data_IF_780084847202
#
_entry.id   IF_780084847202
#
_cell.length_a   1.000
_cell.length_b   1.000
_cell.length_c   1.000
_cell.angle_alpha   90.00
_cell.angle_beta   90.00
_cell.angle_gamma   90.00
#
_symmetry.space_group_name_H-M   'P 1'
#
loop_
_entity.id
_entity.type
_entity.pdbx_description
1 polymer ?
#
# COMPACT_ATOMS: atom_id res chain seq x y z
N UNK A 1 26.22 -11.99 4.97
CA UNK A 1 25.23 -11.40 3.19
C UNK A 1 23.97 -12.17 3.15
N UNK A 2 23.77 -13.53 2.94
CA UNK A 2 23.00 -14.18 2.16
C UNK A 2 21.39 -14.25 3.08
N UNK A 3 21.54 -13.88 4.25
CA UNK A 3 20.07 -14.04 5.31
C UNK A 3 19.96 -12.13 4.87
N UNK A 4 20.63 -11.44 4.61
CA UNK A 4 19.98 -10.15 4.65
C UNK A 4 19.42 -9.96 2.87
N UNK A 5 20.02 -10.71 2.25
CA UNK A 5 19.47 -10.80 0.41
C UNK A 5 17.92 -11.34 0.67
N UNK A 6 17.73 -12.57 1.40
CA UNK A 6 16.73 -13.43 1.77
C UNK A 6 15.96 -12.35 2.01
N UNK A 7 16.20 -11.08 3.49
CA UNK A 7 15.29 -10.20 4.26
C UNK A 7 14.41 -9.82 3.36
N UNK A 8 15.16 -9.03 2.29
CA UNK A 8 15.11 -8.00 1.10
C UNK A 8 13.84 -8.21 0.40
N UNK A 9 14.10 -9.84 -0.24
CA UNK A 9 13.17 -10.68 -1.56
C UNK A 9 12.15 -10.60 -0.56
N UNK A 10 12.07 -11.37 0.56
CA UNK A 10 10.41 -11.51 1.80
C UNK A 10 9.82 -10.15 1.69
N UNK A 11 10.54 -9.05 2.01
CA UNK A 11 9.81 -7.88 2.20
C UNK A 11 9.00 -6.70 1.08
N UNK A 12 10.09 -7.50 -0.36
CA UNK A 12 9.26 -7.17 -1.65
C UNK A 12 8.26 -7.63 -1.87
N UNK A 13 8.22 -8.74 -1.75
CA UNK A 13 6.95 -9.47 -2.20
C UNK A 13 5.97 -9.40 -1.34
N UNK A 14 6.35 -9.27 0.30
CA UNK A 14 5.29 -8.72 1.11
C UNK A 14 4.66 -7.23 0.48
N UNK A 15 5.78 -6.22 -0.05
CA UNK A 15 5.20 -4.52 -0.61
C UNK A 15 4.15 -5.32 -1.39
N UNK A 16 4.33 -6.13 -2.81
CA UNK A 16 3.78 -6.31 -3.71
C UNK A 16 2.18 -6.99 -3.28
N UNK A 17 2.34 -7.76 -2.37
CA UNK A 17 0.98 -8.27 -2.01
C UNK A 17 0.14 -7.53 -1.32
N UNK A 18 0.67 -6.38 -0.41
CA UNK A 18 0.02 -5.63 0.03
C UNK A 18 -0.75 -4.47 -0.85
N UNK A 19 0.05 -4.04 -2.59
CA UNK A 19 -0.16 -3.35 -2.59
C UNK A 19 -1.39 -4.08 -4.02
N UNK A 20 -1.37 -4.88 -4.44
CA UNK A 20 -2.36 -5.86 -4.73
C UNK A 20 -3.67 -5.85 -3.87
N UNK A 21 -3.33 -5.74 -2.27
CA UNK A 21 -4.28 -6.19 -1.64
C UNK A 21 -5.38 -4.45 -1.70
N UNK A 22 -4.28 -3.18 -1.66
CA UNK A 22 -5.14 -2.09 -1.75
C UNK A 22 -5.72 -1.65 -2.23
N UNK A 23 -4.85 -2.18 -3.43
CA UNK A 23 -5.83 -1.65 -4.89
C UNK A 23 -7.32 -1.92 -4.97
N UNK A 24 -7.24 -3.54 -4.70
CA UNK A 24 -8.48 -4.24 -4.59
C UNK A 24 -9.58 -3.79 -3.67
N UNK A 25 -8.94 -3.09 -2.29
CA UNK A 25 -9.78 -2.31 -1.47
C UNK A 25 -10.12 -1.10 -1.92
N UNK A 26 -9.32 -0.46 -2.95
CA UNK A 26 -9.88 0.85 -3.46
C UNK A 26 -10.93 0.92 -4.26
N UNK A 27 -10.85 -0.26 -5.55
CA UNK A 27 -11.33 -0.92 -6.82
C UNK A 27 -13.10 -1.19 -5.80
N UNK A 28 -13.39 -2.20 -4.84
CA UNK A 28 -14.25 -1.97 -4.05
C UNK A 28 -15.07 -0.61 -3.04
N UNK A 29 -14.58 -0.33 -2.81
CA UNK A 29 -14.85 1.18 -1.70
C UNK A 29 -15.34 1.72 -3.20
N UNK A 30 -14.72 1.95 -3.97
CA UNK A 30 -15.37 2.99 -5.37
C UNK A 30 -16.56 2.45 -6.10
N UNK A 31 -16.42 0.89 -6.29
CA UNK A 31 -17.47 0.27 -6.68
C UNK A 31 -18.99 0.80 -5.70
N UNK A 32 -18.65 0.30 -3.98
CA UNK A 32 -19.80 0.79 -2.96
C UNK A 32 -19.95 2.21 -2.80
N UNK A 33 -19.14 3.12 -3.66
CA UNK A 33 -20.10 4.50 -3.36
C UNK A 33 -20.72 4.83 -4.53
N UNK A 34 -20.63 4.42 -5.68
CA UNK A 34 -20.85 4.01 -6.79
C UNK A 34 -22.14 3.68 -6.84
N UNK A 35 -22.65 2.86 -6.25
CA UNK A 35 -23.88 1.89 -6.05
C UNK A 35 -24.76 2.33 -4.85
N UNK A 36 -23.75 3.04 -3.75
CA UNK A 36 -24.81 4.33 -2.70
C UNK A 36 -25.37 5.67 -3.17
N UNK A 37 -24.24 6.32 -4.31
CA UNK A 37 -25.00 7.43 -4.69
C UNK A 37 -26.16 7.64 -5.10
N UNK A 38 -27.05 6.46 -5.59
CA UNK A 38 -28.47 6.69 -5.42
C UNK A 38 -29.41 6.89 -4.51
N UNK A 39 -28.84 6.15 -3.07
CA UNK A 39 -29.59 6.04 -2.41
C UNK A 39 -29.18 6.84 -0.92
N UNK A 40 -28.04 7.47 -1.30
CA UNK A 40 -27.54 8.81 -0.74
C UNK A 40 -28.12 9.89 -0.54
N UNK A 41 -28.97 10.07 -2.24
CA UNK A 41 -30.27 11.05 -2.21
C UNK A 41 -31.05 11.25 -1.90
N UNK A 42 -31.62 9.96 -1.36
CA UNK A 42 -32.83 9.67 -0.66
C UNK A 42 -32.67 9.68 0.91
N UNK A 43 -31.52 9.83 0.95
CA UNK A 43 -30.92 9.47 2.91
C UNK A 43 -31.42 10.91 3.14
N UNK A 44 -32.61 10.73 4.37
CA UNK A 44 -32.03 12.05 5.09
C UNK A 44 -31.86 11.97 6.30
N UNK A 45 -31.36 12.77 7.70
CA UNK A 45 -31.03 13.01 8.89
C UNK A 45 -30.48 11.93 9.16
N UNK A 46 -29.95 11.37 10.51
CA UNK A 46 -29.05 10.20 11.10
C UNK A 46 -28.37 9.18 10.07
N UNK A 47 -29.14 8.60 9.20
CA UNK A 47 -29.05 7.75 8.51
C UNK A 47 -27.37 8.21 7.09
N UNK A 48 -27.73 9.70 6.96
CA UNK A 48 -26.78 10.37 6.17
C UNK A 48 -25.29 10.60 6.60
N UNK A 49 -25.57 11.05 7.59
CA UNK A 49 -24.70 11.05 8.81
C UNK A 49 -23.87 9.91 9.23
N UNK A 50 -24.51 8.84 9.20
CA UNK A 50 -23.73 7.41 9.82
C UNK A 50 -22.86 7.15 8.18
N UNK A 51 -23.61 7.54 7.03
CA UNK A 51 -22.94 7.28 6.01
C UNK A 51 -21.78 8.01 5.98
N UNK A 52 -21.85 9.27 6.20
CA UNK A 52 -20.61 10.30 5.85
C UNK A 52 -19.59 9.75 6.22
N UNK A 53 -19.84 9.28 7.64
CA UNK A 53 -18.81 9.11 8.65
C UNK A 53 -18.18 7.56 8.27
N UNK A 54 -19.00 6.48 7.72
CA UNK A 54 -18.46 5.41 7.76
C UNK A 54 -17.67 5.59 6.21
N UNK A 55 -17.83 6.87 5.05
CA UNK A 55 -17.10 6.72 4.28
C UNK A 55 -15.90 7.34 4.01
N UNK A 56 -15.75 8.62 5.62
CA UNK A 56 -14.55 9.02 5.39
C UNK A 56 -13.65 8.07 6.69
N UNK A 57 -13.91 7.17 6.99
CA UNK A 57 -13.16 6.40 8.19
C UNK A 57 -12.55 5.44 6.84
N UNK A 58 -13.29 4.61 5.81
CA UNK A 58 -12.14 3.73 4.43
C UNK A 58 -11.93 4.42 3.72
N UNK A 59 -12.02 6.10 3.38
CA UNK A 59 -11.24 6.93 2.61
C UNK A 59 -9.79 7.10 3.83
N UNK A 60 -10.37 7.41 5.00
CA UNK A 60 -8.73 7.40 5.35
C UNK A 60 -7.97 6.22 5.76
N UNK A 61 -8.49 5.14 5.85
CA UNK A 61 -7.98 3.95 6.20
C UNK A 61 -7.05 3.27 4.96
N UNK A 62 -7.84 3.84 3.49
CA UNK A 62 -7.52 3.40 2.43
C UNK A 62 -6.07 4.15 2.16
N UNK A 63 -6.43 5.76 2.82
CA UNK A 63 -5.12 6.55 2.33
C UNK A 63 -3.88 6.16 3.17
N UNK A 64 -3.75 5.86 4.55
CA UNK A 64 -2.62 5.27 5.28
C UNK A 64 -2.50 4.19 5.09
N UNK A 65 -3.13 3.49 4.24
CA UNK A 65 -2.62 1.94 3.49
C UNK A 65 -1.57 2.60 2.63
N UNK A 66 -2.06 3.25 1.66
CA UNK A 66 -1.28 3.96 0.30
C UNK A 66 -0.18 4.59 1.44
N UNK A 67 -0.06 5.53 2.21
CA UNK A 67 1.74 5.52 2.51
C UNK A 67 2.17 4.69 3.05
N UNK A 68 1.98 4.07 4.17
CA UNK A 68 2.92 2.66 4.70
C UNK A 68 3.27 2.04 3.56
N UNK A 69 2.49 1.69 2.50
CA UNK A 69 3.01 1.08 1.08
C UNK A 69 4.15 1.79 0.20
N UNK A 70 3.76 3.11 0.06
CA UNK A 70 5.00 4.63 -0.45
C UNK A 70 6.20 4.17 0.18
N UNK A 71 6.13 4.19 1.73
CA UNK A 71 6.83 4.11 2.90
C UNK A 71 8.18 2.32 2.81
N UNK A 72 7.07 1.42 2.11
CA UNK A 72 7.89 0.65 2.06
C UNK A 72 9.06 -0.04 0.72
N UNK A 73 7.93 0.68 0.03
CA UNK A 73 8.69 0.60 -1.79
C UNK A 73 9.34 1.15 -1.30
N UNK A 74 9.90 2.67 -1.32
CA UNK A 74 10.78 3.87 -0.97
C UNK A 74 12.23 2.65 0.16
N UNK A 75 11.67 1.95 1.01
CA UNK A 75 12.41 1.30 2.27
C UNK A 75 13.11 0.31 1.47
N UNK A 76 12.21 -0.82 0.08
CA UNK A 76 13.29 -1.56 -0.70
C UNK A 76 13.79 -1.22 -1.73
N UNK A 77 13.42 -0.33 -2.17
CA UNK A 77 14.49 0.43 -3.15
C UNK A 77 15.67 0.90 -2.95
N UNK A 78 15.73 1.73 -1.75
CA UNK A 78 16.94 2.13 -0.98
C UNK A 78 18.16 0.73 -0.72
N UNK A 79 16.99 0.05 -0.33
CA UNK A 79 18.23 -1.57 0.18
C UNK A 79 18.48 -1.96 -1.23
N UNK A 80 17.83 -2.27 -2.20
CA UNK A 80 18.96 -3.03 -3.36
C UNK A 80 19.58 -2.14 -3.83
N UNK A 81 19.54 -1.17 -3.86
CA UNK A 81 20.43 -0.09 -4.17
C UNK A 81 22.21 -0.41 -3.46
N UNK A 82 21.82 0.28 -2.23
CA UNK A 82 23.38 -0.20 -1.71
C UNK A 82 23.37 -1.75 -1.75
N UNK A 83 22.96 -2.80 -1.83
CA UNK A 83 23.24 -3.89 -2.05
C UNK A 83 23.78 -4.09 -3.21
N UNK A 84 23.23 -3.61 -4.22
CA UNK A 84 24.10 -4.03 -5.44
C UNK A 84 25.26 -2.70 -5.46
N UNK A 85 25.44 -1.57 -4.45
CA UNK A 85 26.89 -1.28 -4.74
C UNK A 85 27.73 -1.63 -4.11
N UNK A 86 27.69 -2.72 -2.37
CA UNK A 86 28.23 -3.67 -1.65
C UNK A 86 28.50 -4.40 -2.50
N UNK A 87 27.93 -4.91 -3.48
CA UNK A 87 28.29 -6.38 -4.51
C UNK A 87 28.73 -5.82 -5.51
N UNK A 88 29.25 -4.40 -6.39
CA UNK A 88 29.84 -4.23 -6.80
C UNK A 88 31.39 -4.20 -6.27
N UNK A 89 31.93 -3.50 -4.95
CA UNK A 89 32.38 -3.10 -3.94
C UNK A 89 33.41 -4.40 -3.95
N UNK A 90 32.49 -5.46 -3.07
CA UNK A 90 33.17 -6.45 -3.64
C UNK A 90 33.87 -6.90 -4.85
N UNK A 91 33.21 -7.23 -5.60
CA UNK A 91 33.40 -7.51 -6.50
C UNK A 91 34.72 -7.59 -7.43
N UNK A 92 34.93 -5.80 -7.34
CA UNK A 92 36.02 -5.10 -7.66
C UNK A 92 37.30 -5.55 -7.06
N UNK A 93 36.93 -5.37 -5.29
CA UNK A 93 38.30 -5.78 -4.53
C UNK A 93 38.83 -7.55 -4.73
N UNK A 94 37.80 -8.35 -5.82
CA UNK A 94 38.39 -9.79 -5.93
C UNK A 94 38.87 -9.64 -7.30
N UNK A 95 39.81 -8.35 -7.91
CA UNK A 95 39.94 -8.26 -9.28
C UNK A 95 41.57 -7.39 -9.09
#
# INVERSE_FOLDING_TARGET
MDHIKYSFGAIEAAAGDIHATSGRINGLLGELKALLQPMVAAWEGDSATAYQAAQEKWDRSAEDLNQILDTISRTVTQGNDRMADVNRAAAASWG
#
